data_IF_248788711714
#
_entry.id   IF_248788711714
#
_cell.length_a   1.000
_cell.length_b   1.000
_cell.length_c   1.000
_cell.angle_alpha   90.00
_cell.angle_beta   90.00
_cell.angle_gamma   90.00
#
_symmetry.space_group_name_H-M   'P 1'
#
loop_
_entity.id
_entity.type
_entity.pdbx_description
1 polymer ?
#
# COMPACT_ATOMS: atom_id res chain seq x y z
N UNK A 1 11.39 9.51 16.51
CA UNK A 1 13.07 9.23 16.14
C UNK A 1 13.67 10.41 15.92
N UNK A 2 13.33 11.48 14.55
CA UNK A 2 13.37 12.39 14.13
C UNK A 2 12.79 13.92 14.56
N UNK A 3 12.11 13.41 15.76
CA UNK A 3 10.60 14.74 16.51
C UNK A 3 10.05 15.53 15.38
N UNK A 4 10.17 14.85 13.97
CA UNK A 4 9.28 15.43 12.80
C UNK A 4 8.85 14.24 11.60
N UNK A 5 8.10 14.87 10.76
CA UNK A 5 7.80 13.73 10.01
C UNK A 5 8.86 13.49 8.82
N UNK A 6 8.59 12.60 8.54
CA UNK A 6 10.11 12.04 6.60
C UNK A 6 9.51 12.78 5.43
N UNK A 7 9.66 13.69 5.31
CA UNK A 7 9.10 14.19 3.70
C UNK A 7 9.16 13.18 2.58
N UNK A 8 9.78 12.33 2.26
CA UNK A 8 10.24 10.95 1.89
C UNK A 8 9.74 9.70 2.63
N UNK A 9 8.63 9.21 1.93
CA UNK A 9 8.74 8.20 2.75
C UNK A 9 8.94 6.76 1.48
N UNK A 10 9.50 5.34 1.65
CA UNK A 10 9.14 4.57 0.62
C UNK A 10 8.60 3.41 0.83
N UNK A 11 7.42 2.80 0.75
CA UNK A 11 7.08 1.80 0.98
C UNK A 11 7.63 0.46 0.00
N UNK A 12 8.31 -0.94 0.47
CA UNK A 12 8.90 -0.98 0.25
C UNK A 12 8.09 -3.06 0.13
N UNK A 13 7.35 -3.63 -0.59
CA UNK A 13 7.14 -4.97 -0.01
C UNK A 13 8.22 -5.84 -0.43
N UNK A 14 8.60 -6.49 0.83
CA UNK A 14 10.31 -7.16 0.78
C UNK A 14 9.66 -9.03 0.82
N UNK A 15 8.33 -9.28 1.03
CA UNK A 15 7.97 -10.64 0.93
C UNK A 15 6.27 -10.65 1.04
N UNK A 16 6.01 -11.45 0.30
CA UNK A 16 4.60 -11.29 -0.30
C UNK A 16 3.96 -13.15 -0.31
N UNK A 17 3.39 -13.83 0.01
CA UNK A 17 2.82 -15.05 -0.15
C UNK A 17 1.11 -14.86 -0.23
N UNK A 18 -0.18 -14.80 -0.98
CA UNK A 18 -1.14 -14.64 -1.56
C UNK A 18 -1.65 -14.51 -2.61
N UNK A 19 -2.68 -14.65 -2.78
CA UNK A 19 -3.59 -14.65 -4.40
C UNK A 19 -4.49 -13.77 -4.12
N UNK A 20 -4.89 -13.11 -5.84
CA UNK A 20 -5.64 -12.04 -5.58
C UNK A 20 -7.28 -12.43 -5.91
N UNK A 21 -8.28 -11.96 -5.85
CA UNK A 21 -9.28 -12.58 -5.82
C UNK A 21 -10.46 -12.57 -7.06
N UNK A 22 -11.33 -12.72 -7.74
CA UNK A 22 -12.28 -12.75 -8.70
C UNK A 22 -12.54 -10.93 -8.60
N UNK A 23 -13.10 -10.83 -7.02
CA UNK A 23 -13.36 -9.50 -7.09
C UNK A 23 -12.69 -8.41 -7.41
N UNK A 24 -10.97 -8.40 -7.29
CA UNK A 24 -10.07 -7.86 -7.65
C UNK A 24 -10.06 -7.86 -9.09
N UNK A 25 -9.34 -8.63 -9.65
CA UNK A 25 -10.08 -8.41 -10.93
C UNK A 25 -11.25 -8.18 -11.71
N UNK A 26 -11.91 -8.57 -11.16
CA UNK A 26 -13.33 -7.84 -12.24
C UNK A 26 -13.25 -6.27 -11.54
N UNK A 27 -12.94 -5.78 -10.59
CA UNK A 27 -12.87 -4.35 -10.28
C UNK A 27 -11.82 -3.51 -10.50
N UNK A 28 -10.80 -4.37 -11.22
CA UNK A 28 -9.60 -3.75 -12.38
C UNK A 28 -10.50 -3.29 -14.04
N UNK A 29 -10.70 -4.73 -13.91
CA UNK A 29 -11.23 -4.55 -15.71
C UNK A 29 -12.42 -3.42 -15.69
N UNK A 30 -13.13 -3.49 -14.84
CA UNK A 30 -14.36 -2.31 -15.08
C UNK A 30 -13.85 -0.96 -14.99
N UNK A 31 -12.54 -0.84 -13.85
CA UNK A 31 -12.37 0.10 -13.89
C UNK A 31 -11.71 1.05 -14.93
N UNK A 32 -10.79 -0.16 -15.63
CA UNK A 32 -10.00 -0.28 -16.92
C UNK A 32 -11.07 0.28 -17.76
N UNK A 33 -12.27 -0.61 -18.50
CA UNK A 33 -13.26 -0.43 -19.30
C UNK A 33 -13.82 1.31 -18.92
N UNK A 34 -14.13 1.87 -17.87
CA UNK A 34 -14.98 3.12 -17.54
C UNK A 34 -13.36 4.16 -18.00
N UNK A 35 -12.40 3.71 -17.97
CA UNK A 35 -11.33 4.67 -18.32
C UNK A 35 -10.76 5.08 -19.88
N UNK A 36 -11.66 3.68 -20.33
CA UNK A 36 -11.50 3.84 -22.01
C UNK A 36 -12.71 4.18 -22.85
N UNK A 37 -13.89 4.26 -21.65
CA UNK A 37 -14.72 5.16 -22.11
C UNK A 37 -15.37 6.46 -21.75
N UNK A 38 -14.82 6.71 -20.19
CA UNK A 38 -15.24 7.95 -19.83
C UNK A 38 -13.61 9.16 -19.44
N UNK A 39 -13.05 10.03 -20.15
CA UNK A 39 -12.07 11.28 -20.20
C UNK A 39 -11.63 10.91 -18.65
N UNK A 40 -12.66 11.49 -17.79
CA UNK A 40 -12.26 12.04 -16.68
C UNK A 40 -12.02 11.11 -15.64
N UNK A 41 -11.87 10.02 -15.94
CA UNK A 41 -11.80 8.54 -15.02
C UNK A 41 -10.02 8.56 -15.42
N UNK A 42 -9.58 8.42 -16.51
CA UNK A 42 -8.44 8.20 -17.05
C UNK A 42 -7.52 9.35 -15.77
N UNK A 43 -7.99 10.76 -16.05
CA UNK A 43 -7.32 11.25 -15.43
C UNK A 43 -7.11 11.34 -13.50
N UNK A 44 -8.14 11.16 -12.98
CA UNK A 44 -8.55 10.41 -11.92
C UNK A 44 -7.59 9.47 -11.54
N UNK A 45 -7.28 8.55 -12.56
CA UNK A 45 -6.55 7.73 -12.18
C UNK A 45 -5.36 7.51 -12.46
N UNK A 46 -4.62 8.78 -13.09
CA UNK A 46 -3.21 9.29 -13.33
C UNK A 46 -2.90 10.33 -12.20
N UNK A 47 -4.16 11.04 -10.80
CA UNK A 47 -3.59 11.86 -10.52
C UNK A 47 -3.39 11.09 -9.08
N UNK A 48 -2.49 11.19 -8.42
CA UNK A 48 -1.76 11.02 -7.33
C UNK A 48 -2.83 11.69 -6.18
N UNK A 49 -2.99 13.01 -6.23
CA UNK A 49 -3.84 13.90 -5.43
C UNK A 49 -5.57 13.18 -5.89
N UNK A 50 -5.76 13.00 -6.44
CA UNK A 50 -7.16 12.58 -6.97
C UNK A 50 -8.50 12.95 -5.40
N UNK A 51 -8.24 11.82 -4.50
CA UNK A 51 -8.83 11.87 -3.32
C UNK A 51 -8.37 12.88 -2.73
N UNK A 52 -7.82 14.38 -2.78
CA UNK A 52 -7.65 15.17 -1.98
C UNK A 52 -7.95 16.79 -2.45
N UNK A 53 -9.51 16.98 -2.48
CA UNK A 53 -10.01 17.88 -2.82
C UNK A 53 -9.21 19.42 -2.41
N UNK A 54 -8.95 19.99 -3.18
CA UNK A 54 -8.36 21.75 -2.97
C UNK A 54 -7.02 21.36 -2.50
N UNK A 55 -6.24 20.08 -2.67
CA UNK A 55 -5.13 20.22 -2.21
C UNK A 55 -4.07 19.25 -3.40
N UNK A 56 -3.12 19.81 -3.87
CA UNK A 56 -1.96 19.15 -4.66
C UNK A 56 -0.80 19.25 -4.54
N UNK A 57 -0.12 17.86 -4.04
CA UNK A 57 1.20 18.45 -3.45
C UNK A 57 2.09 18.23 -4.52
N UNK A 58 3.11 17.83 -4.23
CA UNK A 58 4.82 17.92 -5.19
C UNK A 58 4.45 16.29 -5.98
N UNK A 59 5.40 16.65 -6.81
CA UNK A 59 5.44 15.98 -8.15
C UNK A 59 5.86 14.41 -7.33
N UNK A 60 4.65 13.04 -7.48
CA UNK A 60 4.93 11.45 -7.54
C UNK A 60 5.81 10.83 -8.01
N UNK A 61 6.79 10.13 -7.73
CA UNK A 61 7.29 8.89 -8.45
C UNK A 61 6.19 8.20 -8.96
N UNK A 62 6.19 7.58 -9.99
CA UNK A 62 4.98 7.43 -10.87
C UNK A 62 5.21 5.42 -10.33
N UNK A 63 6.31 4.74 -10.00
CA UNK A 63 6.51 3.61 -9.34
C UNK A 63 6.32 2.43 -10.47
N UNK A 64 6.25 2.82 -11.57
CA UNK A 64 6.13 2.26 -13.19
C UNK A 64 6.68 1.19 -13.94
N UNK A 65 7.96 1.36 -13.26
CA UNK A 65 8.91 0.89 -13.95
C UNK A 65 9.94 0.16 -13.01
N UNK A 66 10.47 -1.15 -13.55
CA UNK A 66 12.00 -1.53 -12.61
C UNK A 66 13.05 -0.66 -12.46
N UNK A 67 13.61 -0.67 -11.52
CA UNK A 67 14.37 0.14 -11.06
C UNK A 67 15.37 0.10 -10.16
N UNK A 68 16.24 0.19 -10.13
CA UNK A 68 17.26 0.43 -8.43
C UNK A 68 16.72 0.91 -8.09
N UNK A 69 16.91 0.74 -6.33
CA UNK A 69 16.50 1.58 -5.14
C UNK A 69 17.45 1.63 -4.41
N UNK A 70 18.46 2.90 -5.05
CA UNK A 70 19.67 2.90 -3.98
C UNK A 70 19.31 3.23 -2.43
N UNK A 71 17.89 3.28 -1.89
CA UNK A 71 18.02 3.63 -0.36
C UNK A 71 17.91 2.30 0.15
N UNK A 72 17.57 0.80 -0.67
CA UNK A 72 17.78 -0.35 -0.28
C UNK A 72 19.36 -0.55 0.00
N UNK A 73 19.86 -0.01 -0.90
CA UNK A 73 21.41 -0.65 -0.75
C UNK A 73 21.89 -1.15 -1.70
N UNK A 74 23.42 -1.98 -1.94
CA UNK A 74 23.21 -2.97 -2.47
C UNK A 74 22.95 -3.33 -4.02
N UNK A 75 22.76 -2.52 -5.01
CA UNK A 75 22.10 -2.65 -6.52
C UNK A 75 20.25 -3.21 -6.17
N UNK A 76 19.89 -3.35 -5.24
CA UNK A 76 18.64 -3.33 -4.92
C UNK A 76 17.44 -3.45 -6.04
N UNK A 77 17.19 -3.99 -6.67
CA UNK A 77 16.15 -3.67 -7.69
C UNK A 77 14.57 -4.00 -6.78
N UNK A 78 13.48 -3.02 -7.78
CA UNK A 78 12.37 -2.98 -7.45
C UNK A 78 11.08 -2.85 -8.36
N UNK A 79 10.43 -3.47 -8.37
CA UNK A 79 9.34 -3.74 -9.45
C UNK A 79 8.15 -3.01 -8.93
N UNK A 80 7.22 -2.53 -10.25
CA UNK A 80 5.65 -2.00 -10.22
C UNK A 80 4.68 -2.89 -8.65
N UNK A 81 4.44 -1.92 -8.11
CA UNK A 81 3.29 -2.69 -7.12
C UNK A 81 1.89 -2.41 -7.44
N UNK A 82 1.12 -3.67 -8.04
CA UNK A 82 -0.31 -3.23 -8.43
C UNK A 82 -0.78 -2.62 -7.72
N UNK A 83 -1.01 -2.61 -6.37
CA UNK A 83 -1.62 -1.99 -5.44
C UNK A 83 -1.46 0.01 -5.19
N UNK A 84 -0.16 0.04 -5.65
CA UNK A 84 0.48 1.10 -5.35
C UNK A 84 -0.38 2.55 -5.62
N UNK A 85 -0.82 2.25 -6.96
CA UNK A 85 -1.87 3.51 -7.47
C UNK A 85 -2.95 3.17 -6.50
N UNK A 86 -3.29 2.60 -5.93
CA UNK A 86 -4.58 2.58 -4.64
C UNK A 86 -4.18 3.18 -3.36
N UNK A 87 -3.20 2.38 -3.15
CA UNK A 87 -2.67 3.08 -2.13
C UNK A 87 -1.86 4.08 -2.01
N UNK A 88 -1.26 4.67 -2.84
CA UNK A 88 -0.44 5.98 -2.95
C UNK A 88 -1.86 7.13 -2.16
N UNK A 89 -2.54 7.11 -3.49
CA UNK A 89 -4.27 7.80 -2.99
C UNK A 89 -4.68 8.52 -1.62
N UNK A 90 -4.72 6.75 -1.18
CA UNK A 90 -5.09 6.99 0.46
C UNK A 90 -3.68 7.46 1.52
N UNK A 91 -2.92 7.20 1.36
CA UNK A 91 -1.63 8.11 1.92
C UNK A 91 -2.20 9.04 1.98
N UNK A 92 -2.06 10.33 0.98
CA UNK A 92 -2.68 11.05 0.79
C UNK A 92 -3.54 11.94 0.99
N UNK A 93 -4.89 10.81 1.12
CA UNK A 93 -5.86 11.53 1.59
C UNK A 93 -5.80 11.77 3.10
N UNK A 94 -4.89 10.56 3.75
CA UNK A 94 -4.76 10.47 5.34
C UNK A 94 -3.97 11.66 5.40
N UNK A 95 -3.41 12.05 4.52
CA UNK A 95 -2.41 13.63 5.03
C UNK A 95 -3.14 14.82 4.93
N UNK A 96 -3.92 14.46 3.94
CA UNK A 96 -4.97 16.03 3.79
C UNK A 96 -5.58 15.95 5.63
N UNK A 97 -6.45 14.46 5.35
CA UNK A 97 -7.39 14.84 6.89
C UNK A 97 -6.82 14.72 8.27
N UNK A 98 -5.53 14.36 8.13
CA UNK A 98 -4.56 14.76 9.25
C UNK A 98 -4.09 15.78 9.37
N UNK A 99 -4.54 16.97 8.34
CA UNK A 99 -3.70 18.84 8.20
C UNK A 99 -2.61 18.70 7.44
N UNK A 100 -2.23 18.19 7.44
CA UNK A 100 -1.09 17.47 6.47
C UNK A 100 0.04 17.31 8.03
N UNK A 101 0.05 16.48 8.39
CA UNK A 101 0.94 15.89 9.53
C UNK A 101 2.00 15.49 8.69
N UNK A 102 1.95 14.79 7.61
CA UNK A 102 3.37 14.50 7.15
C UNK A 102 3.83 15.20 6.19
N UNK A 103 3.68 16.61 6.08
CA UNK A 103 3.91 17.62 5.34
C UNK A 103 3.28 17.90 4.32
N UNK A 104 3.24 19.19 3.87
CA UNK A 104 2.41 19.60 2.54
C UNK A 104 3.84 18.80 1.28
N UNK A 105 4.99 18.90 1.67
CA UNK A 105 6.04 18.29 0.78
C UNK A 105 6.23 16.67 0.69
N UNK A 106 5.30 16.53 1.26
CA UNK A 106 5.46 14.51 1.12
C UNK A 106 5.52 13.99 0.20
N UNK A 107 6.39 13.42 -0.35
CA UNK A 107 6.51 12.63 -1.20
C UNK A 107 6.39 11.06 -0.98
N UNK A 108 5.44 10.02 -1.64
CA UNK A 108 5.48 8.77 -1.10
C UNK A 108 5.11 7.93 -2.33
N UNK A 109 5.81 6.19 -2.38
CA UNK A 109 5.72 5.36 -3.57
C UNK A 109 5.74 3.92 -2.91
N UNK A 110 4.97 3.13 -3.69
CA UNK A 110 5.35 1.69 -3.50
C UNK A 110 5.76 0.58 -4.10
N UNK A 111 6.38 -0.02 -4.07
CA UNK A 111 7.14 -0.85 -5.33
C UNK A 111 7.51 -2.22 -4.43
N UNK A 112 7.68 -3.02 -5.09
CA UNK A 112 8.02 -4.78 -5.12
C UNK A 112 9.42 -4.84 -4.91
N UNK A 113 10.14 -5.29 -3.93
CA UNK A 113 11.36 -5.59 -4.10
C UNK A 113 11.80 -6.86 -4.60
N UNK A 114 12.86 -7.21 -5.41
CA UNK A 114 13.37 -8.15 -6.41
C UNK A 114 14.36 -9.16 -6.00
N UNK A 115 15.42 -8.04 -5.72
CA UNK A 115 16.55 -8.39 -4.95
C UNK A 115 17.70 -7.56 -5.66
N UNK A 116 18.83 -7.96 -5.21
CA UNK A 116 20.08 -7.50 -5.85
C UNK A 116 20.67 -8.03 -7.62
N UNK A 117 21.78 -7.29 -8.51
CA UNK A 117 22.42 -7.75 -9.34
C UNK A 117 21.37 -8.29 -10.74
N UNK A 118 21.49 -8.77 -11.75
CA UNK A 118 21.03 -9.48 -12.54
C UNK A 118 19.77 -9.95 -12.38
N UNK A 119 19.70 -11.31 -11.40
CA UNK A 119 18.57 -11.92 -10.50
C UNK A 119 17.94 -11.15 -10.69
N UNK A 120 18.09 -9.89 -9.87
CA UNK A 120 16.85 -8.94 -9.25
C UNK A 120 16.40 -8.07 -10.06
N UNK A 121 16.97 -7.43 -11.20
CA UNK A 121 16.85 -7.18 -12.61
C UNK A 121 15.68 -7.63 -13.54
N UNK A 122 16.19 -9.34 -13.77
CA UNK A 122 15.61 -9.97 -14.35
C UNK A 122 13.74 -10.69 -13.92
N UNK A 123 13.97 -10.50 -12.11
CA UNK A 123 12.37 -10.60 -11.68
C UNK A 123 11.75 -9.37 -11.67
N UNK A 124 12.25 -8.02 -11.51
CA UNK A 124 11.50 -6.70 -11.73
C UNK A 124 11.35 -6.75 -13.10
N UNK A 125 11.66 -7.21 -13.73
CA UNK A 125 10.72 -7.47 -15.85
C UNK A 125 10.34 -7.65 -15.90
N UNK A 126 10.00 -9.02 -14.98
CA UNK A 126 9.33 -10.48 -15.51
C UNK A 126 7.86 -9.76 -14.14
N UNK A 127 8.00 -9.13 -13.11
CA UNK A 127 7.19 -8.63 -12.62
C UNK A 127 6.01 -7.47 -13.19
N UNK A 128 6.76 -6.01 -13.75
CA UNK A 128 6.37 -5.32 -15.00
C UNK A 128 5.62 -5.39 -16.14
N UNK A 129 6.27 -6.55 -16.79
CA UNK A 129 5.65 -7.31 -17.63
C UNK A 129 4.18 -8.24 -17.66
N UNK A 130 3.70 -9.02 -16.18
CA UNK A 130 2.66 -9.48 -15.80
C UNK A 130 1.47 -8.59 -16.08
N UNK A 131 0.27 -9.12 -16.49
CA UNK A 131 -0.77 -8.62 -17.03
C UNK A 131 -1.52 -9.86 -16.68
N UNK A 132 -1.72 -10.37 -16.26
CA UNK A 132 -2.39 -11.91 -15.83
C UNK A 132 -3.55 -11.53 -14.77
N UNK A 133 -3.49 -10.26 -13.91
CA UNK A 133 -4.59 -9.84 -13.03
C UNK A 133 -5.88 -9.43 -13.89
N UNK A 134 -5.45 -8.36 -15.22
CA UNK A 134 -6.57 -8.15 -16.01
C UNK A 134 -6.33 -8.93 -17.16
N UNK A 135 -6.26 -10.49 -17.35
CA UNK A 135 -6.58 -10.93 -18.19
C UNK A 135 -7.97 -11.52 -17.86
N UNK A 136 -8.16 -12.48 -18.88
CA UNK A 136 -8.64 -13.60 -19.11
C UNK A 136 -8.51 -15.23 -18.08
N UNK A 137 -7.17 -15.10 -17.85
CA UNK A 137 -6.75 -16.52 -17.20
C UNK A 137 -7.13 -15.72 -15.53
N UNK A 138 -7.30 -14.58 -15.07
CA UNK A 138 -7.38 -14.19 -14.00
C UNK A 138 -8.62 -14.82 -13.30
N UNK A 139 -8.82 -15.10 -11.93
CA UNK A 139 -9.71 -15.54 -11.08
C UNK A 139 -11.25 -14.90 -11.42
N UNK A 140 -11.85 -15.81 -11.41
CA UNK A 140 -13.44 -15.68 -11.91
C UNK A 140 -14.03 -14.80 -10.39
N UNK A 141 -15.15 -13.99 -10.63
CA UNK A 141 -15.75 -13.28 -9.46
C UNK A 141 -16.06 -14.88 -8.80
N UNK A 142 -16.43 -14.85 -7.48
CA UNK A 142 -17.02 -15.44 -6.72
C UNK A 142 -15.29 -16.97 -6.19
N UNK A 143 -14.42 -16.74 -6.90
CA UNK A 143 -13.45 -17.21 -6.85
C UNK A 143 -11.91 -16.60 -5.97
N UNK A 144 -11.30 -17.44 -5.44
CA UNK A 144 -10.04 -16.71 -4.58
C UNK A 144 -9.43 -17.68 -3.69
N UNK A 145 -8.13 -16.44 -2.67
CA UNK A 145 -7.27 -18.15 -2.49
C UNK A 145 -8.35 -19.13 -1.43
N UNK A 146 -7.88 -20.68 -1.29
CA UNK A 146 -8.32 -21.57 -0.79
C UNK A 146 -8.57 -21.46 0.60
N UNK A 147 -8.59 -21.69 1.49
CA UNK A 147 -8.56 -21.93 3.46
C UNK A 147 -6.90 -22.06 3.34
N UNK A 148 -6.21 -22.96 3.15
CA UNK A 148 -4.92 -23.27 2.67
C UNK A 148 -4.08 -22.11 2.79
N UNK A 149 -4.27 -21.30 1.41
CA UNK A 149 -3.69 -20.34 0.69
C UNK A 149 -3.81 -18.86 1.91
N UNK A 150 -4.89 -18.92 2.47
CA UNK A 150 -5.40 -18.05 3.20
C UNK A 150 -4.26 -18.15 4.49
N UNK A 151 -4.41 -19.16 5.20
CA UNK A 151 -3.37 -19.77 6.20
C UNK A 151 -2.34 -19.68 6.30
N UNK A 152 -1.55 -19.82 4.99
CA UNK A 152 -0.24 -20.07 4.99
C UNK A 152 0.72 -18.69 4.38
N UNK A 153 -0.43 -17.65 3.98
CA UNK A 153 -0.54 -16.66 3.47
C UNK A 153 0.85 -15.52 4.37
N UNK A 154 1.19 -14.79 3.97
CA UNK A 154 1.68 -13.56 4.88
C UNK A 154 2.59 -12.50 3.71
N UNK A 155 2.70 -11.25 4.21
CA UNK A 155 3.55 -10.26 3.70
C UNK A 155 4.82 -9.77 4.38
N UNK A 156 5.39 -8.93 4.44
CA UNK A 156 6.44 -8.30 5.01
C UNK A 156 6.80 -7.06 4.13
N UNK A 157 6.28 -5.62 4.94
CA UNK A 157 6.26 -4.60 3.70
C UNK A 157 7.30 -3.52 4.48
N UNK A 158 8.28 -3.48 4.44
CA UNK A 158 9.24 -2.31 4.91
C UNK A 158 8.72 -0.52 4.77
N UNK A 159 8.65 0.00 5.10
CA UNK A 159 8.44 1.41 5.13
C UNK A 159 9.67 2.24 5.52
N UNK A 160 10.56 3.00 4.53
CA UNK A 160 12.11 3.49 4.55
C UNK A 160 11.71 5.36 4.97
N UNK A 161 11.37 6.09 5.97
CA UNK A 161 11.46 7.57 6.04
C UNK A 161 12.88 7.93 5.84
N UNK A 162 12.85 9.23 4.97
CA UNK A 162 13.91 9.91 4.74
C UNK A 162 13.72 11.41 5.54
N UNK A 163 14.74 11.74 5.82
CA UNK A 163 14.56 13.57 6.30
C UNK A 163 15.49 14.10 5.28
N UNK A 164 15.48 15.66 5.19
CA UNK A 164 16.19 16.22 4.50
C UNK A 164 17.41 16.47 4.70
N UNK A 165 17.86 15.64 6.20
CA UNK A 165 19.30 15.90 6.65
C UNK A 165 20.35 14.63 6.07
N UNK A 166 19.36 13.79 5.53
CA UNK A 166 19.83 12.32 4.88
C UNK A 166 19.56 11.22 6.25
N UNK A 167 19.23 11.59 7.39
CA UNK A 167 19.01 10.76 8.21
C UNK A 167 17.65 9.48 7.94
N UNK A 168 17.28 8.54 8.42
CA UNK A 168 16.77 7.45 7.65
C UNK A 168 15.97 6.47 9.07
N UNK A 169 14.58 6.65 8.72
CA UNK A 169 14.21 5.49 9.95
C UNK A 169 13.03 4.31 9.23
N UNK A 170 13.81 3.33 9.43
CA UNK A 170 12.91 2.38 8.94
C UNK A 170 11.50 1.55 9.73
N UNK A 171 10.70 0.93 9.12
CA UNK A 171 9.39 0.54 9.64
C UNK A 171 9.36 -0.71 9.28
N UNK A 172 8.80 -2.11 9.87
CA UNK A 172 8.48 -2.92 9.09
C UNK A 172 7.51 -3.68 9.84
N UNK A 173 6.45 -3.48 8.82
CA UNK A 173 4.97 -4.10 9.24
C UNK A 173 5.09 -5.26 8.59
N UNK A 174 4.20 -6.28 9.13
CA UNK A 174 4.38 -7.70 8.74
C UNK A 174 2.85 -8.07 9.40
N UNK A 175 2.29 -9.16 8.58
CA UNK A 175 1.03 -10.02 8.58
C UNK A 175 1.24 -11.33 8.49
N UNK A 176 0.69 -12.11 9.34
CA UNK A 176 1.03 -13.47 9.34
C UNK A 176 -0.55 -14.43 8.64
N UNK A 177 -0.73 -13.69 7.99
CA UNK A 177 -1.73 -14.78 6.76
C UNK A 177 -1.91 -13.89 5.02
N UNK A 178 -2.32 -14.37 4.53
CA UNK A 178 -2.49 -13.46 3.52
C UNK A 178 -3.16 -12.52 2.74
N UNK A 179 -2.16 -11.49 2.39
CA UNK A 179 -2.80 -10.31 2.51
C UNK A 179 -3.99 -9.79 1.79
N UNK A 180 -4.81 -10.73 0.92
CA UNK A 180 -5.78 -10.76 0.05
C UNK A 180 -7.29 -10.50 0.99
N UNK A 181 -7.43 -11.99 1.93
CA UNK A 181 -8.45 -11.99 2.64
C UNK A 181 -8.37 -12.45 4.23
N UNK A 182 -6.91 -13.73 3.82
CA UNK A 182 -6.95 -14.10 5.94
C UNK A 182 -6.60 -13.15 6.93
N UNK A 183 -5.24 -11.79 6.46
CA UNK A 183 -5.23 -10.75 7.06
C UNK A 183 -6.05 -9.62 7.12
N UNK A 184 -6.57 -9.13 5.50
CA UNK A 184 -7.76 -8.21 5.56
C UNK A 184 -9.08 -8.63 6.33
N UNK A 185 -9.67 -9.66 6.53
CA UNK A 185 -10.73 -10.07 7.21
C UNK A 185 -10.52 -9.26 8.86
N UNK A 186 -9.36 -10.40 9.16
CA UNK A 186 -8.96 -9.75 10.22
C UNK A 186 -9.11 -8.14 10.93
N UNK A 187 -8.43 -7.87 9.77
CA UNK A 187 -7.97 -5.81 9.85
C UNK A 187 -9.15 -5.14 9.80
N UNK A 188 -10.07 -5.87 8.75
CA UNK A 188 -11.44 -5.00 8.82
C UNK A 188 -12.43 -5.50 9.95
N UNK A 189 -12.35 -6.15 10.64
CA UNK A 189 -13.44 -6.48 12.09
C UNK A 189 -12.48 -5.85 13.03
N UNK A 190 -11.39 -5.88 12.90
CA UNK A 190 -10.47 -5.10 13.82
C UNK A 190 -10.75 -3.52 14.16
N UNK A 191 -11.02 -2.95 12.80
CA UNK A 191 -11.30 -1.22 12.58
C UNK A 191 -12.87 -1.29 12.94
N UNK A 192 -13.29 -2.00 12.79
CA UNK A 192 -14.67 -2.15 12.61
C UNK A 192 -15.08 -2.08 14.77
N UNK A 193 -14.68 -2.92 15.41
CA UNK A 193 -14.50 -2.59 16.61
C UNK A 193 -13.99 -1.77 17.57
N UNK A 194 -12.87 -1.41 16.52
CA UNK A 194 -12.37 0.22 17.14
C UNK A 194 -12.81 1.30 16.69
N UNK A 195 -13.49 1.77 15.61
CA UNK A 195 -14.72 2.28 15.69
C UNK A 195 -15.77 2.30 16.55
N UNK A 196 -16.64 1.31 16.92
CA UNK A 196 -17.40 1.25 18.40
C UNK A 196 -16.68 1.38 19.50
N UNK A 197 -15.75 0.96 20.02
CA UNK A 197 -15.43 0.60 21.56
C UNK A 197 -13.77 1.83 21.41
N UNK A 198 -13.30 2.07 20.66
CA UNK A 198 -12.35 2.50 21.40
C UNK A 198 -12.00 4.52 20.60
N UNK A 199 -12.71 4.29 19.44
CA UNK A 199 -12.88 5.86 18.82
C UNK A 199 -14.21 5.88 17.92
N UNK A 200 -15.38 5.82 19.35
CA UNK A 200 -16.65 6.50 19.07
C UNK A 200 -16.84 7.75 19.03
N UNK A 201 -16.28 8.76 19.39
CA UNK A 201 -15.53 10.08 19.32
C UNK A 201 -15.35 10.42 18.04
N UNK A 202 -15.01 9.77 16.89
CA UNK A 202 -14.81 9.92 15.64
C UNK A 202 -15.50 10.82 14.78
N UNK A 203 -15.96 12.18 14.14
CA UNK A 203 -16.56 12.59 13.69
C UNK A 203 -17.09 11.80 12.85
N UNK A 204 -18.67 12.09 12.46
CA UNK A 204 -18.91 11.56 11.28
C UNK A 204 -18.60 11.72 9.57
N UNK A 205 -18.73 11.08 8.85
CA UNK A 205 -17.81 11.85 7.40
C UNK A 205 -16.92 10.44 6.41
N UNK A 206 -16.32 10.80 5.55
CA UNK A 206 -15.70 9.46 4.80
C UNK A 206 -14.06 9.77 5.09
N UNK A 207 -13.65 8.83 5.61
CA UNK A 207 -12.33 8.61 6.67
C UNK A 207 -11.52 7.58 6.03
N UNK A 208 -10.48 7.51 6.12
CA UNK A 208 -9.14 6.89 6.11
C UNK A 208 -9.14 6.17 7.43
N UNK A 209 -8.31 4.78 7.51
CA UNK A 209 -8.05 4.32 8.77
C UNK A 209 -7.10 5.15 9.34
N UNK A 210 -5.78 6.20 9.05
CA UNK A 210 -5.37 6.19 10.19
C UNK A 210 -5.68 7.56 10.80
N UNK A 211 -6.38 8.88 10.12
CA UNK A 211 -6.71 9.85 10.49
C UNK A 211 -7.97 9.01 11.53
N UNK A 212 -8.61 8.11 11.31
CA UNK A 212 -10.41 8.12 12.11
C UNK A 212 -9.89 6.73 13.38
N UNK A 213 -8.65 6.36 13.63
CA UNK A 213 -8.46 5.29 14.68
C UNK A 213 -7.21 5.13 14.72
N UNK A 214 -6.18 5.51 13.93
CA UNK A 214 -5.03 5.73 14.63
C UNK A 214 -4.01 5.02 15.42
N UNK A 215 -3.36 4.97 16.32
CA UNK A 215 -2.78 4.26 17.30
C UNK A 215 -3.26 2.99 17.82
N UNK A 216 -4.54 3.47 18.36
CA UNK A 216 -5.72 2.95 18.41
C UNK A 216 -5.73 1.38 17.98
N UNK A 217 -6.22 1.56 16.79
CA UNK A 217 -6.00 0.49 15.49
C UNK A 217 -5.08 -0.53 15.46
N UNK A 218 -3.91 0.58 15.63
CA UNK A 218 -2.44 -0.63 15.58
C UNK A 218 -2.62 -1.41 16.61
N UNK A 219 -2.53 -1.21 18.36
CA UNK A 219 -2.49 -1.63 19.14
C UNK A 219 -3.69 -3.05 18.90
N UNK A 220 -4.88 -2.44 18.47
CA UNK A 220 -5.44 -4.09 18.26
C UNK A 220 -5.37 -4.84 17.01
N UNK A 221 -4.73 -4.47 16.03
CA UNK A 221 -4.50 -5.48 14.77
C UNK A 221 -3.14 -5.92 15.61
N UNK A 222 -1.77 -5.73 16.64
CA UNK A 222 -1.44 -6.28 16.74
C UNK A 222 -1.53 -7.52 17.56
N UNK A 223 -2.77 -6.69 18.95
CA UNK A 223 -3.14 -7.86 19.45
C UNK A 223 -4.22 -8.91 19.31
N UNK A 224 -4.62 -8.73 18.17
CA UNK A 224 -5.68 -9.30 17.48
C UNK A 224 -5.71 -10.17 16.40
N UNK A 225 -4.96 -9.44 15.57
CA UNK A 225 -5.21 -9.63 14.04
C UNK A 225 -3.72 -10.28 13.30
N UNK A 226 -2.92 -10.24 14.44
CA UNK A 226 -1.38 -10.88 14.05
C UNK A 226 -0.53 -9.94 13.35
N UNK A 227 -0.95 -8.75 13.52
CA UNK A 227 0.37 -8.10 12.28
C UNK A 227 1.32 -7.49 13.67
N UNK A 228 2.76 -6.69 12.87
CA UNK A 228 3.45 -6.42 13.77
C UNK A 228 3.96 -5.14 13.20
N UNK A 229 4.07 -4.10 13.74
CA UNK A 229 4.44 -2.99 13.58
C UNK A 229 5.89 -2.67 14.32
N UNK A 230 7.36 -2.28 13.61
CA UNK A 230 7.88 -2.52 14.88
C UNK A 230 9.38 -1.61 13.79
N UNK A 231 10.16 -0.66 14.96
CA UNK A 231 11.43 0.20 14.46
C UNK A 231 12.43 -1.18 13.52
N UNK A 232 13.05 -0.55 12.37
CA UNK A 232 14.05 -1.81 12.61
C UNK A 232 15.40 -1.09 12.58
N UNK A 233 16.72 -1.80 12.99
CA UNK A 233 17.75 -0.97 13.15
C UNK A 233 18.26 -0.85 12.08
#
# INVERSE_FOLDING_TARGET
RFGHAAPRVRGRVRKMKGAFSGGTAASLKATMAAAATQPGVLDLLKNPFSLTPGFEGPRQPSGNKPMVDEALGDGVWVAPFVMAAINTRNVHRSNLLLKHAYGTDFVYDEMLVTGPGEKGEAIANAVAGDKSLGSDQGPKPGEGPSREERENGFYDVLFLGTDNEGHSLRVGVKGDRDPGYGSTSKMIAEAAVCLLQDAATTPGGIWTTAPALGDKLIARLQANAGLTFAVEA
#
